data_IF_138070700731
#
_entry.id   IF_138070700731
#
_cell.length_a   1.000
_cell.length_b   1.000
_cell.length_c   1.000
_cell.angle_alpha   90.00
_cell.angle_beta   90.00
_cell.angle_gamma   90.00
#
_symmetry.space_group_name_H-M   'P 1'
#
loop_
_entity.id
_entity.type
_entity.pdbx_description
1 polymer ?
#
# COMPACT_ATOMS: atom_id res chain seq x y z
N UNK A 1 1.79 8.82 31.79
CA UNK A 1 2.23 9.64 30.78
C UNK A 1 3.91 10.13 30.71
N UNK A 2 4.43 10.67 31.49
CA UNK A 2 5.87 10.65 32.12
C UNK A 2 6.65 9.92 31.21
N UNK A 3 6.42 8.44 31.22
CA UNK A 3 7.63 7.13 31.16
C UNK A 3 7.17 7.15 30.02
N UNK A 4 6.02 7.10 29.47
CA UNK A 4 5.76 6.63 28.10
C UNK A 4 6.57 7.58 26.88
N UNK A 5 6.43 9.36 27.24
CA UNK A 5 7.30 10.18 26.95
C UNK A 5 8.81 10.07 26.76
N UNK A 6 9.57 9.26 28.26
CA UNK A 6 10.82 9.16 28.26
C UNK A 6 11.07 7.91 27.64
N UNK A 7 10.11 6.98 26.96
CA UNK A 7 10.37 5.71 26.13
C UNK A 7 10.71 5.93 24.63
N UNK A 8 9.81 7.22 24.31
CA UNK A 8 9.77 7.52 23.01
C UNK A 8 10.85 8.59 22.84
N UNK A 9 11.09 9.14 24.03
CA UNK A 9 12.61 10.39 23.41
C UNK A 9 13.74 9.51 23.35
N UNK A 10 13.93 8.75 24.64
CA UNK A 10 15.11 7.47 24.46
C UNK A 10 14.81 6.77 22.93
N UNK A 11 14.11 5.91 22.32
CA UNK A 11 13.89 5.50 20.88
C UNK A 11 14.34 6.63 20.22
N UNK A 12 13.73 7.20 19.48
CA UNK A 12 14.56 8.70 19.27
C UNK A 12 15.95 9.08 19.00
N UNK A 13 15.72 9.51 20.05
CA UNK A 13 17.93 9.52 20.34
C UNK A 13 18.35 8.31 20.29
N UNK A 14 18.20 7.12 20.65
CA UNK A 14 18.60 5.80 19.99
C UNK A 14 18.86 5.58 18.40
N UNK A 15 17.93 5.97 17.88
CA UNK A 15 17.61 5.96 16.42
C UNK A 15 18.94 6.75 15.71
N UNK A 16 18.84 8.18 16.32
CA UNK A 16 19.81 8.85 15.77
C UNK A 16 21.42 8.51 16.01
N UNK A 17 21.67 8.05 17.32
CA UNK A 17 22.92 7.55 17.91
C UNK A 17 23.17 6.24 16.61
N UNK A 18 22.25 5.23 16.55
CA UNK A 18 22.61 4.13 15.81
C UNK A 18 22.59 4.71 14.03
N UNK A 19 21.98 5.85 13.59
CA UNK A 19 22.39 6.41 12.26
C UNK A 19 23.64 7.39 11.82
N UNK A 20 23.91 7.81 13.32
CA UNK A 20 25.69 8.61 13.20
C UNK A 20 26.78 7.80 13.15
N UNK A 21 26.75 6.90 14.05
CA UNK A 21 27.86 6.13 14.82
C UNK A 21 28.00 5.01 13.84
N UNK A 22 29.07 4.25 13.67
CA UNK A 22 29.38 2.79 13.60
C UNK A 22 29.26 2.10 14.96
N UNK A 23 28.32 0.93 14.99
CA UNK A 23 28.00 0.41 16.17
C UNK A 23 28.47 -1.28 15.44
N UNK A 24 28.54 -1.91 16.82
CA UNK A 24 29.28 -3.51 16.40
C UNK A 24 27.59 -4.48 15.93
N UNK A 25 28.34 -4.85 14.87
CA UNK A 25 27.11 -5.76 14.43
C UNK A 25 26.64 -6.58 15.47
N UNK A 26 27.21 -7.53 16.31
CA UNK A 26 27.12 -8.03 16.97
C UNK A 26 26.35 -7.67 17.91
N UNK A 27 26.82 -6.12 18.53
CA UNK A 27 25.55 -5.17 19.84
C UNK A 27 24.53 -5.37 18.84
N UNK A 28 23.88 -4.67 17.42
CA UNK A 28 23.04 -4.36 17.38
C UNK A 28 22.40 -5.07 17.03
N UNK A 29 22.60 -6.72 16.72
CA UNK A 29 21.97 -7.99 16.36
C UNK A 29 20.71 -8.80 18.05
N UNK A 30 21.98 -8.68 18.53
CA UNK A 30 22.36 -9.59 20.00
C UNK A 30 21.68 -8.66 21.15
N UNK A 31 21.94 -7.50 21.26
CA UNK A 31 21.17 -6.77 22.64
C UNK A 31 20.18 -5.59 21.98
N UNK A 32 20.53 -4.68 21.03
CA UNK A 32 19.67 -3.72 20.46
C UNK A 32 18.02 -4.19 20.10
N UNK A 33 18.51 -5.24 18.74
CA UNK A 33 17.65 -5.32 18.05
C UNK A 33 16.19 -6.48 18.80
N UNK A 34 16.68 -7.09 19.81
CA UNK A 34 15.59 -7.64 20.69
C UNK A 34 14.71 -6.84 21.59
N UNK A 35 15.44 -5.35 21.99
CA UNK A 35 14.97 -4.58 22.64
C UNK A 35 13.76 -3.94 21.99
N UNK A 36 13.89 -3.81 20.80
CA UNK A 36 12.99 -3.32 19.63
C UNK A 36 12.14 -3.90 19.28
N UNK A 37 12.27 -5.45 19.18
CA UNK A 37 11.37 -6.17 19.38
C UNK A 37 10.31 -6.56 20.26
N UNK A 38 10.89 -6.04 21.59
CA UNK A 38 9.89 -5.99 22.41
C UNK A 38 8.75 -5.12 22.42
N UNK A 39 9.01 -3.89 21.90
CA UNK A 39 8.69 -2.95 22.30
C UNK A 39 7.62 -2.67 20.77
N UNK A 40 8.06 -3.45 19.96
CA UNK A 40 6.94 -4.14 18.77
C UNK A 40 5.44 -5.01 19.45
N UNK A 41 6.34 -5.91 19.95
CA UNK A 41 5.68 -6.99 20.44
C UNK A 41 4.63 -6.71 21.75
N UNK A 42 5.48 -5.74 22.90
CA UNK A 42 4.55 -5.14 23.87
C UNK A 42 3.11 -4.00 23.81
N UNK A 43 2.85 -3.91 22.48
CA UNK A 43 1.80 -2.73 21.82
C UNK A 43 0.54 -3.93 21.66
N UNK A 44 0.67 -5.31 21.86
CA UNK A 44 -0.61 -5.89 21.61
C UNK A 44 -1.24 -5.92 23.08
N UNK A 45 -0.48 -5.52 24.69
CA UNK A 45 -1.64 -5.26 25.67
C UNK A 45 -2.19 -4.12 25.78
N UNK A 46 -3.50 -3.97 25.48
CA UNK A 46 -4.91 -3.23 25.88
C UNK A 46 -4.63 -1.70 26.45
N UNK A 47 -3.70 -1.08 25.83
CA UNK A 47 -3.33 0.26 25.46
C UNK A 47 -3.61 1.31 24.30
N UNK A 48 -4.40 2.13 24.11
CA UNK A 48 -4.12 3.23 22.53
C UNK A 48 -3.15 4.09 23.19
N UNK A 49 -2.16 3.84 23.99
CA UNK A 49 -1.62 5.25 24.12
C UNK A 49 -0.03 3.97 23.48
N UNK A 50 0.08 2.73 23.92
CA UNK A 50 1.15 2.33 22.90
C UNK A 50 1.45 2.50 21.58
N UNK A 51 0.24 2.93 20.67
CA UNK A 51 0.35 2.62 19.32
C UNK A 51 1.81 4.26 19.09
N UNK A 52 2.08 5.31 20.25
CA UNK A 52 3.12 5.70 19.58
C UNK A 52 4.70 5.42 19.86
N UNK A 53 4.73 4.80 20.83
CA UNK A 53 5.78 3.87 20.99
C UNK A 53 5.87 2.89 20.12
N UNK A 54 4.81 2.04 19.39
CA UNK A 54 5.07 1.19 18.43
C UNK A 54 5.34 1.66 17.18
N UNK A 55 5.30 2.89 17.06
CA UNK A 55 5.87 3.99 15.57
C UNK A 55 7.18 4.01 15.88
N UNK A 56 7.11 4.38 17.16
CA UNK A 56 9.05 5.04 17.29
C UNK A 56 9.99 4.24 17.34
N UNK A 57 9.34 2.54 17.69
CA UNK A 57 10.04 1.16 17.30
C UNK A 57 10.30 1.11 16.13
N UNK A 58 9.46 0.97 15.17
CA UNK A 58 9.23 0.87 13.54
C UNK A 58 10.08 2.15 13.41
N UNK A 59 10.23 2.97 14.04
CA UNK A 59 11.44 3.78 12.80
C UNK A 59 12.91 3.62 13.52
N UNK A 60 12.86 3.24 14.64
CA UNK A 60 14.20 2.30 14.47
C UNK A 60 14.43 1.32 14.31
N UNK A 61 13.72 0.44 14.47
CA UNK A 61 14.05 -0.79 13.63
C UNK A 61 14.35 -0.34 12.01
N UNK A 62 13.71 0.71 11.46
CA UNK A 62 14.21 0.89 9.95
C UNK A 62 15.56 1.35 9.91
N UNK A 63 16.32 1.74 10.66
CA UNK A 63 17.55 2.30 10.93
C UNK A 63 18.62 1.25 10.78
N UNK A 64 17.90 -0.09 12.27
CA UNK A 64 19.20 -1.05 12.96
C UNK A 64 19.02 -2.27 10.94
N UNK A 65 17.78 -2.55 10.50
CA UNK A 65 17.88 -3.36 9.31
C UNK A 65 18.59 -2.91 8.17
N UNK A 66 18.67 -1.91 8.02
CA UNK A 66 20.34 -1.46 6.81
C UNK A 66 22.05 -1.90 7.46
N UNK A 67 21.72 -1.97 9.26
CA UNK A 67 22.84 -2.49 9.63
C UNK A 67 22.82 -4.10 10.07
N UNK A 68 22.11 -4.82 9.91
CA UNK A 68 21.99 -6.10 10.23
C UNK A 68 22.67 -7.19 9.01
N UNK A 69 22.99 -7.99 9.49
CA UNK A 69 23.43 -9.20 8.60
C UNK A 69 22.00 -9.87 7.72
N UNK A 70 21.92 -10.42 6.44
CA UNK A 70 21.00 -10.86 5.80
C UNK A 70 20.62 -12.03 6.66
N UNK A 71 21.14 -12.84 7.20
CA UNK A 71 20.56 -13.84 7.84
C UNK A 71 19.38 -13.60 8.96
N UNK A 72 19.83 -12.56 9.46
CA UNK A 72 19.07 -11.64 10.68
C UNK A 72 17.81 -11.34 9.97
N UNK A 73 17.97 -10.75 8.70
CA UNK A 73 16.87 -9.93 7.91
C UNK A 73 16.00 -10.51 7.51
N UNK A 74 16.69 -12.19 6.69
CA UNK A 74 15.25 -13.05 5.87
C UNK A 74 14.64 -13.39 7.76
N UNK A 75 15.54 -13.56 8.47
CA UNK A 75 14.29 -14.54 10.39
C UNK A 75 13.74 -13.29 10.22
N UNK A 76 13.94 -12.26 10.13
CA UNK A 76 12.77 -11.05 10.80
C UNK A 76 11.87 -10.98 9.93
N UNK A 77 12.33 -11.26 8.35
CA UNK A 77 11.26 -10.99 7.20
C UNK A 77 10.32 -12.53 7.64
N UNK A 78 10.72 -13.70 7.72
CA UNK A 78 9.74 -15.07 7.83
C UNK A 78 9.31 -14.93 9.51
N UNK A 79 9.63 -14.28 9.96
CA UNK A 79 8.95 -14.30 11.27
C UNK A 79 7.75 -12.95 11.08
N UNK A 80 7.64 -12.18 10.72
CA UNK A 80 6.57 -11.42 10.19
C UNK A 80 6.08 -11.87 8.85
N UNK A 81 6.51 -12.98 8.12
CA UNK A 81 5.24 -13.50 7.25
C UNK A 81 4.87 -14.82 7.95
N UNK A 82 5.51 -15.61 8.25
CA UNK A 82 5.10 -16.85 8.73
C UNK A 82 4.12 -17.26 10.54
N UNK A 83 4.27 -16.44 10.81
CA UNK A 83 3.56 -16.52 12.27
C UNK A 83 1.81 -15.90 12.34
N UNK A 84 0.92 -16.86 10.84
CA UNK A 84 -0.19 -16.89 10.97
C UNK A 84 -1.34 -17.26 12.09
N UNK A 85 -1.07 -16.63 13.16
CA UNK A 85 -1.61 -16.92 14.04
C UNK A 85 -3.26 -15.99 13.64
N UNK A 86 -4.19 -16.08 12.67
CA UNK A 86 -5.21 -16.13 12.38
C UNK A 86 -6.06 -16.28 13.96
N UNK A 87 -7.70 -15.81 13.84
CA UNK A 87 -8.53 -16.33 14.72
C UNK A 87 -9.09 -15.61 15.87
N UNK A 88 -8.65 -14.13 16.11
CA UNK A 88 -9.86 -13.39 16.94
C UNK A 88 -9.40 -11.77 16.51
N UNK A 89 -10.08 -10.95 17.02
CA UNK A 89 -9.85 -9.50 17.08
C UNK A 89 -9.28 -8.79 17.15
N UNK A 90 -8.19 -9.41 17.81
CA UNK A 90 -6.72 -8.99 18.08
C UNK A 90 -5.98 -8.78 16.58
N UNK A 91 -6.20 -10.14 16.37
CA UNK A 91 -5.23 -10.63 15.01
C UNK A 91 -5.32 -9.26 13.93
N UNK A 92 -6.56 -8.53 13.76
CA UNK A 92 -6.57 -7.61 12.73
C UNK A 92 -5.47 -6.43 13.12
N UNK A 93 -5.24 -6.03 14.37
CA UNK A 93 -4.38 -4.92 14.93
C UNK A 93 -2.84 -5.30 15.05
N UNK A 94 -2.68 -6.52 15.20
CA UNK A 94 -1.61 -7.80 15.04
C UNK A 94 -1.15 -7.93 13.64
N UNK A 95 -1.96 -7.85 12.51
CA UNK A 95 -1.41 -8.31 11.26
C UNK A 95 -1.22 -6.55 10.44
N UNK A 96 -2.49 -5.51 10.90
CA UNK A 96 -2.00 -4.46 10.77
C UNK A 96 -0.31 -3.33 11.03
N UNK A 97 -0.39 -4.31 12.00
CA UNK A 97 0.98 -4.23 12.97
C UNK A 97 2.52 -4.55 11.81
N UNK A 98 2.15 -6.09 12.03
CA UNK A 98 3.27 -6.96 11.37
C UNK A 98 3.68 -6.22 9.38
N UNK A 99 2.03 -5.56 9.17
CA UNK A 99 2.64 -5.19 7.90
C UNK A 99 3.13 -3.73 7.90
N UNK A 100 3.11 -2.90 8.71
CA UNK A 100 3.51 -1.69 8.60
C UNK A 100 5.61 -2.13 9.36
N UNK A 101 5.51 -3.03 9.81
CA UNK A 101 6.80 -3.51 10.16
C UNK A 101 7.72 -4.09 9.14
N UNK A 102 6.90 -4.76 8.11
CA UNK A 102 6.84 -5.56 6.99
C UNK A 102 7.72 -4.68 5.67
N UNK A 103 6.84 -3.12 6.16
CA UNK A 103 6.72 -2.46 5.15
C UNK A 103 8.55 -1.35 5.22
N UNK A 104 8.23 -1.23 6.40
CA UNK A 104 9.32 -0.72 7.41
C UNK A 104 10.84 -1.50 7.27
N UNK A 105 10.69 -2.38 7.09
CA UNK A 105 12.26 -3.52 6.68
C UNK A 105 12.43 -3.45 5.28
N UNK A 106 11.46 -3.44 4.53
CA UNK A 106 11.89 -3.53 3.00
C UNK A 106 12.08 -2.22 2.57
N UNK A 107 11.47 -1.41 2.96
CA UNK A 107 12.11 0.11 2.88
C UNK A 107 13.15 0.20 2.87
N UNK A 108 13.87 -0.33 3.69
CA UNK A 108 15.19 -0.23 4.78
C UNK A 108 16.35 -1.24 4.10
N UNK A 109 15.83 -1.75 2.82
CA UNK A 109 16.41 -2.75 2.08
C UNK A 109 18.28 -2.63 1.60
N UNK A 110 19.08 -2.48 2.53
CA UNK A 110 20.76 -1.73 2.23
C UNK A 110 21.28 -3.29 0.98
N UNK A 111 21.46 -4.49 0.62
CA UNK A 111 21.89 -5.62 0.86
C UNK A 111 22.03 -5.29 -1.13
N UNK A 112 23.62 -5.66 -1.40
CA UNK A 112 23.73 -6.36 -2.98
C UNK A 112 22.64 -7.50 -3.12
N UNK A 113 22.21 -7.64 -4.08
CA UNK A 113 21.29 -8.67 -4.86
C UNK A 113 22.28 -9.04 -5.84
N UNK A 114 23.05 -10.39 -6.31
CA UNK A 114 23.90 -10.65 -7.06
C UNK A 114 23.47 -12.13 -7.51
N UNK A 115 23.75 -12.65 -8.69
CA UNK A 115 23.64 -14.00 -9.27
C UNK A 115 24.71 -15.12 -8.66
N UNK A 116 25.76 -14.76 -8.18
CA UNK A 116 26.88 -15.27 -7.95
C UNK A 116 26.99 -14.66 -6.30
N UNK A 117 26.81 -15.86 -5.41
CA UNK A 117 27.12 -15.62 -3.72
C UNK A 117 28.49 -15.22 -3.27
N UNK A 118 28.94 -13.93 -3.25
CA UNK A 118 29.76 -13.25 -2.15
C UNK A 118 29.31 -13.33 -1.34
N UNK A 119 31.11 -13.21 -0.05
CA UNK A 119 30.31 -12.70 1.57
C UNK A 119 29.35 -11.61 1.83
N UNK A 120 29.20 -10.82 0.69
CA UNK A 120 28.62 -8.96 1.21
C UNK A 120 26.97 -8.94 0.30
N UNK A 121 26.53 -9.95 -0.57
CA UNK A 121 25.68 -10.29 -1.80
C UNK A 121 24.87 -11.53 -1.01
N UNK A 122 23.26 -10.85 -1.37
CA UNK A 122 22.30 -11.76 -1.06
C UNK A 122 21.97 -12.67 -2.69
N UNK A 123 21.35 -13.69 -2.15
CA UNK A 123 21.38 -14.61 -3.73
C UNK A 123 19.96 -14.45 -3.85
N UNK A 124 20.09 -13.78 -5.25
CA UNK A 124 19.48 -14.03 -6.14
C UNK A 124 18.24 -14.41 -6.30
N UNK A 125 18.05 -16.50 -6.23
CA UNK A 125 17.20 -17.38 -6.19
C UNK A 125 16.64 -17.09 -4.60
N UNK A 126 16.90 -16.83 -3.54
CA UNK A 126 16.36 -16.77 -2.24
C UNK A 126 15.41 -15.86 -2.50
N UNK A 127 15.53 -14.84 -2.68
CA UNK A 127 14.42 -13.54 -2.91
C UNK A 127 13.46 -13.76 -3.61
N UNK A 128 13.73 -14.28 -4.94
CA UNK A 128 12.53 -14.89 -5.74
C UNK A 128 11.44 -15.98 -5.40
N UNK A 129 12.58 -16.79 -4.40
CA UNK A 129 11.46 -17.87 -3.66
C UNK A 129 10.67 -17.28 -2.37
N UNK A 130 10.90 -15.83 -1.75
CA UNK A 130 10.49 -15.46 -0.77
C UNK A 130 8.80 -14.81 -1.53
N UNK A 131 9.13 -14.17 -3.16
CA UNK A 131 8.23 -13.49 -3.43
C UNK A 131 7.56 -14.85 -3.78
N UNK A 132 7.55 -15.93 -4.64
CA UNK A 132 6.55 -16.94 -4.93
C UNK A 132 5.87 -17.03 -3.94
N UNK A 133 6.41 -17.45 -2.66
CA UNK A 133 5.50 -17.60 -1.26
C UNK A 133 4.57 -16.82 -0.72
N UNK A 134 4.98 -16.09 -1.18
CA UNK A 134 4.05 -14.22 -1.07
C UNK A 134 3.03 -14.80 -1.65
N UNK A 135 3.09 -14.69 -3.15
CA UNK A 135 2.63 -14.64 -4.00
C UNK A 135 1.43 -16.17 -4.16
N UNK A 136 1.98 -17.26 -3.36
CA UNK A 136 1.07 -18.07 -3.48
C UNK A 136 -0.20 -17.78 -2.07
N UNK A 137 0.44 -17.35 -0.79
CA UNK A 137 -0.25 -16.44 0.04
C UNK A 137 -1.29 -15.58 -0.06
N UNK A 138 -1.17 -14.68 -1.07
CA UNK A 138 -2.01 -13.99 -1.65
C UNK A 138 -3.24 -14.25 -2.38
N UNK A 139 -2.96 -15.25 -3.16
CA UNK A 139 -4.02 -15.81 -4.32
C UNK A 139 -4.49 -17.65 -3.60
N UNK A 140 -4.26 -17.73 -2.17
CA UNK A 140 -4.77 -18.68 -1.56
C UNK A 140 -6.32 -18.23 -0.73
N UNK A 141 -7.05 -19.43 -1.17
CA UNK A 141 -8.60 -19.14 -0.37
C UNK A 141 -8.22 -19.02 1.12
N UNK A 142 -9.15 -18.19 1.67
CA UNK A 142 -8.99 -18.04 3.01
C UNK A 142 -9.16 -19.96 3.44
N UNK A 143 -8.40 -20.55 4.63
CA UNK A 143 -8.80 -21.90 4.92
C UNK A 143 -9.77 -21.59 5.96
N UNK A 144 -10.65 -22.10 5.30
CA UNK A 144 -12.50 -21.53 5.67
C UNK A 144 -13.69 -22.69 5.35
N UNK A 145 -13.49 -22.72 4.08
CA UNK A 145 -14.70 -23.78 3.54
C UNK A 145 -14.96 -25.17 4.34
N UNK A 146 -13.93 -25.63 5.05
CA UNK A 146 -13.54 -27.38 5.62
C UNK A 146 -14.11 -27.05 7.01
N UNK A 147 -14.10 -25.76 7.76
CA UNK A 147 -14.01 -25.72 9.01
C UNK A 147 -15.05 -24.03 9.82
N UNK A 148 -15.69 -24.54 8.78
CA UNK A 148 -17.47 -23.08 9.43
C UNK A 148 -17.61 -23.22 10.58
N UNK A 149 -17.31 -24.24 11.15
CA UNK A 149 -18.00 -24.47 12.68
C UNK A 149 -17.00 -23.84 14.24
N UNK A 150 -15.57 -23.58 13.58
CA UNK A 150 -14.86 -23.59 14.51
C UNK A 150 -14.08 -22.11 14.63
N UNK A 151 -14.73 -21.33 13.57
CA UNK A 151 -14.57 -19.75 13.84
C UNK A 151 -15.11 -18.39 13.97
N UNK A 152 -16.15 -18.68 15.17
CA UNK A 152 -17.20 -17.49 14.48
C UNK A 152 -17.18 -16.09 14.55
N UNK A 153 -16.34 -15.88 14.53
CA UNK A 153 -15.52 -14.39 14.52
C UNK A 153 -14.95 -13.49 13.76
N UNK A 154 -15.02 -14.31 12.36
CA UNK A 154 -13.31 -14.07 11.43
C UNK A 154 -14.05 -14.24 10.09
N UNK A 155 -14.86 -12.40 9.70
CA UNK A 155 -15.33 -12.89 8.20
C UNK A 155 -14.58 -12.93 7.31
N UNK A 156 -14.58 -13.24 6.10
CA UNK A 156 -14.03 -13.52 4.71
C UNK A 156 -13.36 -12.32 4.43
N UNK A 157 -13.94 -11.09 4.89
CA UNK A 157 -13.53 -9.38 4.73
C UNK A 157 -12.99 -9.10 5.26
N UNK A 158 -12.31 -9.83 6.45
CA UNK A 158 -10.86 -9.43 7.44
C UNK A 158 -9.75 -10.40 6.59
N UNK A 159 -9.81 -11.10 6.01
CA UNK A 159 -9.22 -11.66 5.43
C UNK A 159 -8.81 -11.10 4.59
N UNK A 160 -9.36 -10.75 3.42
CA UNK A 160 -9.19 -9.38 2.03
C UNK A 160 -8.10 -8.34 2.67
N UNK A 161 -8.97 -7.79 3.91
CA UNK A 161 -8.29 -6.21 4.47
C UNK A 161 -6.77 -6.68 4.74
N UNK A 162 -6.32 -7.83 4.93
CA UNK A 162 -4.74 -7.89 5.54
C UNK A 162 -4.06 -8.26 4.21
N UNK A 163 -4.83 -8.94 3.06
CA UNK A 163 -3.91 -9.16 1.96
C UNK A 163 -3.49 -7.70 0.99
N UNK A 164 -4.28 -6.61 1.20
CA UNK A 164 -3.99 -5.87 0.48
C UNK A 164 -2.65 -5.38 1.29
N UNK A 165 -2.25 -4.96 2.30
CA UNK A 165 -1.00 -4.68 2.51
C UNK A 165 0.42 -5.57 2.53
N UNK A 166 0.43 -6.87 2.30
CA UNK A 166 0.95 -7.90 1.81
C UNK A 166 1.46 -7.96 0.46
N UNK A 167 0.16 -7.37 -0.58
CA UNK A 167 0.48 -6.83 -1.82
C UNK A 167 1.96 -6.02 -1.80
N UNK A 168 1.86 -4.95 -0.88
CA UNK A 168 3.00 -4.02 -0.64
C UNK A 168 4.54 -4.45 -0.49
N UNK A 169 4.36 -5.46 0.48
CA UNK A 169 5.31 -5.87 0.61
C UNK A 169 6.03 -6.94 -0.57
N UNK A 170 5.48 -7.31 -1.44
CA UNK A 170 5.70 -8.47 -2.47
C UNK A 170 6.43 -7.11 -3.48
N UNK A 171 5.64 -6.06 -3.86
CA UNK A 171 5.84 -5.22 -4.57
C UNK A 171 7.61 -4.92 -4.17
N UNK A 172 7.79 -4.43 -3.10
CA UNK A 172 8.98 -3.91 -3.22
C UNK A 172 9.86 -5.30 -3.21
N UNK A 173 9.88 -6.43 -2.75
CA UNK A 173 10.77 -7.16 -2.91
C UNK A 173 10.97 -7.44 -5.09
N UNK A 174 9.88 -7.52 -5.21
CA UNK A 174 10.20 -7.31 -7.02
C UNK A 174 10.58 -6.28 -7.71
N UNK A 175 10.82 -4.87 -6.82
CA UNK A 175 11.06 -3.59 -7.47
C UNK A 175 12.56 -4.11 -7.14
N UNK A 176 13.07 -4.60 -5.83
CA UNK A 176 14.54 -4.89 -5.91
C UNK A 176 15.13 -5.98 -6.67
N UNK A 177 14.36 -6.85 -7.68
CA UNK A 177 14.98 -7.60 -8.37
C UNK A 177 14.75 -7.55 -9.68
N UNK A 178 14.48 -6.44 -10.00
CA UNK A 178 14.43 -5.67 -11.61
C UNK A 178 14.58 -6.57 -13.00
N UNK A 179 13.94 -7.35 -12.44
CA UNK A 179 13.38 -8.20 -13.66
C UNK A 179 12.31 -8.35 -14.64
N UNK A 180 12.31 -8.70 -15.52
CA UNK A 180 10.90 -9.12 -16.61
C UNK A 180 10.07 -9.96 -15.74
N UNK A 181 9.94 -10.33 -14.70
CA UNK A 181 9.30 -11.25 -13.84
C UNK A 181 8.33 -10.31 -13.05
N UNK A 182 8.72 -9.01 -12.46
CA UNK A 182 8.16 -8.28 -12.43
C UNK A 182 7.20 -7.73 -12.80
N UNK A 183 6.89 -7.46 -14.30
CA UNK A 183 5.93 -7.49 -15.23
C UNK A 183 4.34 -8.15 -15.01
N UNK A 184 4.49 -9.35 -14.80
CA UNK A 184 3.69 -10.64 -14.88
C UNK A 184 3.16 -10.66 -13.12
N UNK A 185 3.55 -10.21 -12.35
CA UNK A 185 3.25 -10.50 -10.91
C UNK A 185 2.45 -9.15 -10.58
N UNK A 186 3.39 -8.10 -10.45
CA UNK A 186 2.97 -6.47 -10.87
C UNK A 186 1.82 -6.74 -11.32
N UNK A 187 1.57 -6.59 -12.65
CA UNK A 187 -0.08 -6.81 -12.98
C UNK A 187 -1.15 -7.66 -12.38
N UNK A 188 -0.88 -9.15 -11.81
CA UNK A 188 -1.75 -9.76 -11.23
C UNK A 188 -1.94 -9.38 -9.83
N UNK A 189 -0.63 -8.38 -9.00
CA UNK A 189 -1.11 -7.48 -7.78
C UNK A 189 -2.27 -6.28 -8.12
N UNK A 190 -1.98 -5.57 -9.10
CA UNK A 190 -2.39 -4.60 -9.46
C UNK A 190 -4.28 -4.77 -9.42
N UNK A 191 -4.20 -5.78 -10.36
CA UNK A 191 -5.69 -6.54 -11.01
C UNK A 191 -6.53 -6.85 -9.81
N UNK A 192 -5.73 -7.28 -8.67
CA UNK A 192 -5.96 -8.09 -7.31
C UNK A 192 -6.37 -6.73 -6.14
N UNK A 193 -5.87 -5.52 -6.44
CA UNK A 193 -5.88 -4.71 -5.58
C UNK A 193 -7.25 -4.03 -6.00
N UNK A 194 -6.85 -3.93 -7.79
CA UNK A 194 -8.22 -2.72 -8.35
C UNK A 194 -9.69 -3.85 -7.99
N UNK A 195 -9.86 -4.99 -8.20
CA UNK A 195 -10.73 -5.76 -7.39
C UNK A 195 -11.19 -6.04 -6.03
N UNK A 196 -10.17 -5.88 -4.97
CA UNK A 196 -10.75 -5.12 -3.52
C UNK A 196 -11.35 -3.58 -3.54
N UNK A 197 -10.81 -2.59 -4.27
CA UNK A 197 -11.72 -1.19 -4.40
C UNK A 197 -13.37 -1.60 -4.82
N UNK A 198 -13.52 -2.81 -5.71
CA UNK A 198 -15.04 -3.16 -6.53
C UNK A 198 -16.05 -3.58 -5.19
N UNK A 199 -15.07 -3.69 -4.33
CA UNK A 199 -15.94 -4.44 -2.90
C UNK A 199 -17.26 -3.70 -2.52
N UNK A 200 -18.23 -3.77 -2.11
CA UNK A 200 -18.67 -2.67 -1.11
C UNK A 200 -18.32 -2.50 0.38
N UNK A 201 -17.21 -3.26 0.41
CA UNK A 201 -16.68 -2.96 2.15
C UNK A 201 -15.93 -2.12 2.12
N UNK A 202 -16.13 -0.71 2.67
CA UNK A 202 -15.43 0.56 2.60
C UNK A 202 -13.93 -0.02 3.27
N UNK A 203 -13.51 -0.20 4.33
CA UNK A 203 -11.87 -0.99 5.03
C UNK A 203 -11.03 -1.72 3.71
N UNK A 204 -12.38 -2.45 2.90
CA UNK A 204 -11.24 -3.18 1.82
C UNK A 204 -10.90 -1.90 0.45
N UNK A 205 -11.80 -1.10 0.37
CA UNK A 205 -11.43 0.19 -0.56
C UNK A 205 -10.48 1.09 0.30
N UNK A 206 -10.65 1.07 1.45
CA UNK A 206 -9.33 2.14 1.96
C UNK A 206 -8.10 1.20 2.09
N UNK A 207 -8.17 0.04 2.46
CA UNK A 207 -7.14 -0.75 2.35
C UNK A 207 -6.09 -0.83 0.99
N UNK A 208 -7.32 -1.02 0.10
CA UNK A 208 -6.70 -1.23 -1.43
C UNK A 208 -6.02 -0.15 -2.01
N UNK A 209 -6.86 1.17 -1.72
CA UNK A 209 -6.67 2.72 -2.11
C UNK A 209 -4.86 2.73 -1.90
N UNK A 210 -4.50 3.17 -0.43
CA UNK A 210 -3.56 3.43 0.31
C UNK A 210 -2.18 2.53 -0.21
N UNK A 211 -2.47 1.01 -0.54
CA UNK A 211 -1.67 0.26 -1.15
C UNK A 211 -1.35 0.63 -2.61
N UNK A 212 -1.92 0.73 -3.32
CA UNK A 212 -2.32 1.29 -4.99
C UNK A 212 -1.22 2.48 -5.06
N UNK A 213 -1.92 3.34 -3.75
CA UNK A 213 -0.85 5.06 -4.12
C UNK A 213 0.40 4.58 -3.55
N UNK A 214 0.96 3.62 -2.65
CA UNK A 214 2.24 3.37 -2.30
C UNK A 214 3.06 2.54 -3.30
N UNK A 215 2.18 1.45 -3.84
CA UNK A 215 2.90 0.70 -4.91
C UNK A 215 3.11 1.66 -5.93
N UNK A 216 2.29 2.42 -6.63
CA UNK A 216 2.92 3.26 -7.85
C UNK A 216 3.85 4.40 -7.69
N UNK A 217 4.28 4.67 -6.65
CA UNK A 217 5.15 5.45 -5.56
C UNK A 217 6.96 4.61 -5.72
N UNK A 218 6.64 3.31 -5.33
CA UNK A 218 7.97 2.41 -5.40
C UNK A 218 8.16 1.98 -6.76
N UNK A 219 7.04 1.55 -7.56
CA UNK A 219 7.24 1.30 -8.78
C UNK A 219 7.96 2.25 -9.97
N UNK A 220 7.36 3.71 -9.73
CA UNK A 220 7.67 4.69 -10.58
C UNK A 220 6.88 5.13 -12.15
N UNK A 221 7.43 6.12 -12.66
CA UNK A 221 6.75 6.44 -13.81
C UNK A 221 6.58 4.85 -14.56
N UNK A 222 5.53 5.10 -15.83
CA UNK A 222 4.74 4.16 -16.37
C UNK A 222 4.09 3.47 -15.90
N UNK A 223 3.95 2.95 -14.43
CA UNK A 223 2.73 2.63 -13.92
C UNK A 223 1.08 3.13 -13.52
N UNK A 224 1.61 4.65 -13.00
CA UNK A 224 0.10 5.00 -12.80
C UNK A 224 -1.10 4.89 -13.94
N UNK A 225 -0.35 5.08 -15.32
CA UNK A 225 -1.27 4.63 -16.33
C UNK A 225 -1.96 3.45 -16.05
N UNK A 226 -0.97 2.58 -16.33
CA UNK A 226 -1.48 0.81 -15.92
C UNK A 226 -2.54 0.95 -14.72
N UNK A 227 -2.04 1.31 -13.72
CA UNK A 227 -3.10 1.11 -12.77
C UNK A 227 -4.75 1.82 -12.91
N UNK A 228 -4.50 3.26 -13.23
CA UNK A 228 -5.85 3.93 -14.01
C UNK A 228 -6.64 3.12 -15.10
N UNK A 229 -5.71 2.63 -16.00
CA UNK A 229 -6.20 2.06 -16.77
C UNK A 229 -6.80 0.49 -16.49
N UNK A 230 -6.57 -0.08 -15.43
CA UNK A 230 -6.91 -1.27 -14.64
C UNK A 230 -8.22 -0.79 -14.26
N UNK A 231 -8.44 0.30 -13.39
CA UNK A 231 -9.32 0.87 -12.27
C UNK A 231 -10.71 1.04 -13.60
N UNK A 232 -10.35 1.58 -14.47
CA UNK A 232 -11.41 1.77 -15.55
C UNK A 232 -11.66 0.61 -15.94
N UNK A 233 -11.65 -0.37 -16.42
CA UNK A 233 -11.90 -1.33 -17.06
C UNK A 233 -12.91 -1.87 -16.21
N UNK A 234 -12.17 -1.72 -14.51
CA UNK A 234 -12.95 -2.72 -13.79
C UNK A 234 -14.19 -1.86 -12.89
N UNK A 235 -13.85 -0.65 -12.76
CA UNK A 235 -14.79 -0.11 -11.72
C UNK A 235 -16.09 1.11 -12.71
N UNK A 236 -17.00 0.03 -13.11
CA UNK A 236 -17.50 0.38 -14.20
C UNK A 236 -19.28 0.89 -13.59
N UNK A 237 -19.66 -0.06 -12.72
CA UNK A 237 -20.89 0.07 -11.98
C UNK A 237 -21.59 1.10 -11.07
N UNK A 238 -22.33 1.97 -11.37
CA UNK A 238 -22.41 2.38 -10.25
C UNK A 238 -21.91 2.90 -9.44
N UNK A 239 -22.16 2.74 -8.12
CA UNK A 239 -21.37 3.24 -6.62
C UNK A 239 -19.62 3.13 -7.52
N UNK A 240 -19.82 1.91 -7.66
CA UNK A 240 -18.02 2.03 -8.59
C UNK A 240 -17.07 3.26 -9.28
N UNK A 241 -18.22 3.95 -9.75
CA UNK A 241 -17.71 5.32 -10.43
C UNK A 241 -17.24 5.98 -9.62
N UNK A 242 -17.89 6.82 -8.79
CA UNK A 242 -17.43 7.15 -7.30
C UNK A 242 -16.28 6.85 -6.72
N UNK A 243 -16.32 5.57 -6.68
CA UNK A 243 -14.99 4.90 -6.04
C UNK A 243 -13.70 4.87 -7.23
N UNK A 244 -13.86 5.17 -8.46
CA UNK A 244 -13.01 5.55 -9.07
C UNK A 244 -11.98 6.61 -9.36
N UNK A 245 -13.27 7.70 -9.46
CA UNK A 245 -12.79 8.94 -9.15
C UNK A 245 -12.03 9.41 -7.80
N UNK A 246 -12.91 8.55 -6.29
CA UNK A 246 -12.10 9.47 -5.68
C UNK A 246 -10.89 8.66 -5.40
N UNK A 247 -10.27 7.37 -6.34
CA UNK A 247 -9.35 6.51 -5.59
C UNK A 247 -8.10 7.45 -6.55
N UNK A 248 -8.56 7.88 -7.98
CA UNK A 248 -7.67 8.33 -8.91
C UNK A 248 -7.52 9.65 -8.40
N UNK A 249 -8.10 10.24 -7.71
CA UNK A 249 -7.47 11.87 -7.19
C UNK A 249 -6.71 11.47 -5.85
N UNK A 250 -6.87 10.22 -5.12
CA UNK A 250 -5.79 10.03 -4.46
C UNK A 250 -4.66 9.32 -4.11
N UNK A 251 -4.86 8.72 -5.27
CA UNK A 251 -3.32 8.51 -5.99
C UNK A 251 -2.40 9.56 -6.90
N UNK A 252 -3.36 10.43 -7.68
CA UNK A 252 -2.56 11.52 -8.06
C UNK A 252 -2.16 12.74 -7.11
N UNK A 253 -2.75 13.06 -5.98
CA UNK A 253 -2.37 13.94 -5.18
C UNK A 253 -0.96 13.47 -4.30
N UNK A 254 -0.34 11.96 -4.33
CA UNK A 254 0.81 11.34 -4.06
C UNK A 254 1.20 11.53 -5.00
N UNK A 255 1.50 11.85 -6.05
CA UNK A 255 2.34 11.65 -7.40
C UNK A 255 3.00 13.15 -7.05
N UNK A 256 4.57 12.67 -7.67
CA UNK A 256 4.92 13.99 -7.66
C UNK A 256 5.66 14.29 -9.04
N UNK A 257 6.14 15.75 -10.09
CA UNK A 257 6.53 15.77 -11.39
C UNK A 257 7.14 14.93 -12.19
N UNK A 258 7.57 13.72 -11.94
CA UNK A 258 8.55 12.77 -12.41
C UNK A 258 7.12 11.85 -13.34
N UNK A 259 5.68 12.49 -12.54
CA UNK A 259 4.21 10.99 -13.42
C UNK A 259 4.03 11.77 -14.52
N UNK A 260 4.61 13.55 -15.07
CA UNK A 260 3.93 14.06 -15.72
C UNK A 260 3.35 13.57 -17.30
N UNK A 261 4.24 12.45 -17.36
CA UNK A 261 3.85 11.65 -18.96
C UNK A 261 3.01 11.08 -18.65
N UNK A 262 2.90 10.07 -17.49
CA UNK A 262 2.01 9.19 -17.53
C UNK A 262 0.27 9.90 -16.88
N UNK A 263 0.39 10.96 -16.52
CA UNK A 263 -0.60 11.89 -16.58
C UNK A 263 -1.18 12.47 -17.57
N UNK A 264 -0.14 12.70 -18.33
CA UNK A 264 -0.45 13.17 -19.95
C UNK A 264 -0.99 12.44 -20.90
N UNK A 265 -0.51 11.16 -20.21
CA UNK A 265 -0.64 9.75 -21.28
C UNK A 265 -2.28 8.81 -20.68
N UNK A 266 -3.00 9.13 -20.10
CA UNK A 266 -3.98 8.75 -19.01
C UNK A 266 -4.96 10.31 -18.71
N UNK A 267 -4.69 11.04 -19.67
CA UNK A 267 -6.06 12.21 -19.94
C UNK A 267 -7.40 12.59 -20.55
N UNK A 268 -7.37 11.55 -20.83
CA UNK A 268 -8.29 11.06 -21.90
C UNK A 268 -9.66 10.38 -20.24
N UNK A 269 -8.81 9.63 -20.22
CA UNK A 269 -9.90 8.57 -18.86
C UNK A 269 -10.39 9.82 -18.12
N UNK A 270 -9.31 10.46 -17.07
CA UNK A 270 -8.88 11.28 -16.63
C UNK A 270 -10.16 12.56 -16.99
N UNK A 271 -10.19 12.73 -17.82
CA UNK A 271 -11.47 13.72 -18.28
C UNK A 271 -12.62 13.12 -18.47
N UNK A 272 -12.75 11.92 -18.99
CA UNK A 272 -14.36 11.28 -18.64
C UNK A 272 -14.46 11.25 -17.45
N UNK A 273 -13.87 10.91 -16.17
CA UNK A 273 -14.23 11.03 -15.18
C UNK A 273 -14.55 12.09 -14.36
N UNK A 274 -14.04 13.43 -14.85
CA UNK A 274 -14.26 14.39 -14.87
C UNK A 274 -16.05 14.75 -15.22
N UNK A 275 -16.07 14.99 -16.54
CA UNK A 275 -17.11 14.95 -16.72
C UNK A 275 -18.59 13.90 -16.21
N UNK A 276 -17.86 12.53 -16.41
CA UNK A 276 -18.73 11.51 -15.45
C UNK A 276 -19.19 12.13 -13.78
N UNK A 277 -18.27 12.66 -13.27
CA UNK A 277 -18.10 13.86 -11.68
C UNK A 277 -19.26 14.38 -11.61
N UNK A 278 -18.98 15.74 -12.62
CA UNK A 278 -19.59 16.89 -12.41
C UNK A 278 -21.07 16.76 -13.64
N UNK A 279 -21.35 16.55 -14.71
CA UNK A 279 -22.08 16.55 -15.56
C UNK A 279 -23.11 15.33 -16.05
N UNK A 280 -22.60 14.31 -15.31
CA UNK A 280 -22.93 13.09 -15.74
C UNK A 280 -23.77 12.32 -14.49
N UNK A 281 -24.39 11.63 -14.65
CA UNK A 281 -25.09 10.22 -13.53
C UNK A 281 -24.54 10.59 -12.07
N UNK A 282 -23.42 10.49 -12.35
CA UNK A 282 -22.66 10.26 -11.04
C UNK A 282 -22.57 12.03 -10.26
N UNK A 283 -22.82 13.19 -10.92
CA UNK A 283 -23.51 14.36 -10.35
C UNK A 283 -24.54 14.39 -9.83
N UNK A 284 -26.05 13.80 -10.20
CA UNK A 284 -27.39 13.23 -9.99
C UNK A 284 -27.21 12.75 -8.89
N UNK A 285 -26.51 11.25 -9.14
CA UNK A 285 -26.62 10.56 -7.44
C UNK A 285 -25.93 11.23 -6.32
N UNK A 286 -25.06 12.05 -6.42
CA UNK A 286 -25.10 12.87 -5.34
C UNK A 286 -25.69 13.68 -4.91
N UNK A 287 -26.94 13.99 -5.50
CA UNK A 287 -27.67 14.80 -4.66
C UNK A 287 -28.95 14.05 -3.58
N UNK A 288 -28.67 12.51 -4.07
CA UNK A 288 -29.49 11.68 -3.02
C UNK A 288 -28.53 11.37 -2.10
N UNK A 289 -29.35 11.92 -1.20
CA UNK A 289 -29.08 11.24 0.20
C UNK A 289 -28.39 9.94 0.87
N UNK A 290 -29.87 8.95 0.13
CA UNK A 290 -29.77 7.66 0.11
C UNK A 290 -28.54 6.79 -0.15
N UNK A 291 -28.22 7.60 -1.52
CA UNK A 291 -26.64 7.27 -2.56
C UNK A 291 -25.38 7.61 -1.09
N UNK A 292 -25.20 9.13 -1.17
CA UNK A 292 -24.02 9.44 -0.51
C UNK A 292 -23.77 8.83 1.14
N UNK A 293 -25.25 8.39 1.63
CA UNK A 293 -24.79 8.02 2.88
C UNK A 293 -24.32 6.94 3.32
N UNK A 294 -24.36 6.01 2.09
CA UNK A 294 -23.77 4.31 2.17
C UNK A 294 -22.43 4.67 1.54
N UNK A 295 -21.82 5.35 1.11
CA UNK A 295 -20.21 4.86 0.20
C UNK A 295 -20.12 7.00 0.20
N UNK A 296 -18.37 7.38 1.26
CA UNK A 296 -18.11 7.95 1.69
C UNK A 296 -17.69 8.85 0.23
N UNK A 297 -17.27 7.74 -0.84
CA UNK A 297 -16.75 8.09 -2.28
C UNK A 297 -17.86 8.86 -2.92
N UNK A 298 -19.14 8.85 -3.09
CA UNK A 298 -20.07 9.61 -3.69
C UNK A 298 -20.47 10.89 -2.71
N UNK A 299 -19.93 10.73 -1.68
CA UNK A 299 -20.65 12.49 -0.85
C UNK A 299 -19.39 13.27 -1.15
N UNK A 300 -18.09 12.94 -1.46
CA UNK A 300 -17.16 14.67 -1.64
C UNK A 300 -16.36 14.11 -3.46
N UNK A 301 -17.22 14.27 -3.87
CA UNK A 301 -16.73 14.64 -5.56
C UNK A 301 -15.50 15.00 -5.80
N UNK A 302 -14.57 14.53 -6.42
CA UNK A 302 -13.40 14.52 -7.18
C UNK A 302 -12.60 15.37 -8.24
N UNK A 303 -13.83 15.12 -8.75
CA UNK A 303 -13.94 15.03 -10.42
C UNK A 303 -13.41 17.09 -10.43
N UNK A 304 -13.56 17.69 -9.37
CA UNK A 304 -12.65 19.15 -9.94
C UNK A 304 -11.25 19.17 -9.38
N UNK A 305 -11.12 18.74 -8.11
CA UNK A 305 -9.76 18.49 -7.59
C UNK A 305 -8.91 17.66 -8.72
N UNK A 306 -9.37 17.04 -9.48
CA UNK A 306 -8.89 16.36 -10.81
C UNK A 306 -8.46 16.99 -11.79
N UNK A 307 -9.27 17.83 -12.07
CA UNK A 307 -9.74 19.31 -13.32
C UNK A 307 -8.17 20.08 -12.77
N UNK A 308 -8.14 20.63 -11.45
CA UNK A 308 -7.35 21.21 -11.03
C UNK A 308 -5.85 20.59 -11.02
N UNK A 309 -5.58 19.38 -10.90
CA UNK A 309 -4.33 18.70 -10.97
C UNK A 309 -4.13 18.62 -12.33
N UNK A 310 -4.78 17.98 -13.31
CA UNK A 310 -4.66 18.20 -14.61
C UNK A 310 -4.21 19.58 -15.09
N UNK A 311 -4.49 20.82 -14.74
CA UNK A 311 -4.35 21.77 -15.23
C UNK A 311 -2.49 22.43 -15.23
N UNK A 312 -2.17 21.97 -13.68
CA UNK A 312 -1.06 21.89 -13.15
C UNK A 312 0.00 21.31 -14.09
N UNK A 313 -0.36 20.44 -14.82
CA UNK A 313 0.61 18.99 -14.97
C UNK A 313 0.40 19.00 -16.66
N UNK A 314 -0.55 19.36 -17.76
CA UNK A 314 -1.32 19.81 -18.65
C UNK A 314 0.28 20.22 -19.91
N UNK A 315 0.66 19.57 -20.56
CA UNK A 315 1.08 19.63 -21.76
C UNK A 315 0.65 20.77 -22.41
N UNK A 316 1.49 21.76 -23.25
CA UNK A 316 1.04 22.66 -23.58
C UNK A 316 0.29 22.00 -25.31
N UNK A 317 0.40 21.58 -25.89
CA UNK A 317 0.11 20.03 -27.07
C UNK A 317 -1.16 19.66 -26.63
N UNK A 318 -1.93 19.32 -25.18
CA UNK A 318 -2.76 18.53 -24.98
C UNK A 318 -3.88 19.06 -24.87
N UNK A 319 -3.43 20.73 -24.37
CA UNK A 319 -4.68 21.50 -23.58
C UNK A 319 -6.12 21.14 -24.71
N UNK A 320 -5.67 21.67 -26.00
CA UNK A 320 -6.90 21.54 -26.76
C UNK A 320 -7.76 19.76 -26.68
N UNK A 321 -7.30 19.27 -26.36
CA UNK A 321 -7.68 17.50 -26.04
C UNK A 321 -8.42 17.59 -24.77
N UNK A 322 -7.87 18.61 -24.03
CA UNK A 322 -8.57 18.76 -22.73
C UNK A 322 -9.96 19.68 -22.82
N UNK A 323 -9.48 20.87 -23.41
CA UNK A 323 -10.99 21.86 -23.86
C UNK A 323 -12.22 20.80 -24.88
N UNK A 324 -11.68 20.42 -25.48
CA UNK A 324 -12.57 19.79 -26.79
C UNK A 324 -13.38 18.76 -26.07
N UNK A 325 -13.21 17.95 -25.17
CA UNK A 325 -13.62 17.23 -24.30
C UNK A 325 -14.95 17.76 -23.78
N UNK A 326 -15.29 18.81 -23.77
CA UNK A 326 -16.05 19.76 -22.69
C UNK A 326 -16.43 19.81 -23.53
N UNK A 327 -16.71 20.58 -24.74
CA UNK A 327 -17.22 20.93 -26.21
C UNK A 327 -18.61 19.86 -26.47
N UNK A 328 -18.47 18.93 -26.34
CA UNK A 328 -19.37 18.14 -26.83
C UNK A 328 -20.59 17.66 -26.30
N UNK A 329 -20.31 18.45 -24.91
CA UNK A 329 -21.31 18.22 -23.42
C UNK A 329 -22.71 19.30 -24.19
N UNK A 330 -22.30 20.28 -24.87
CA UNK A 330 -23.78 20.91 -25.61
C UNK A 330 -24.54 20.36 -26.42
N UNK A 331 -23.35 19.36 -27.18
CA UNK A 331 -24.69 18.06 -28.58
C UNK A 331 -25.26 17.43 -27.63
N UNK A 332 -25.08 17.02 -26.30
CA UNK A 332 -25.77 15.92 -25.75
C UNK A 332 -27.19 16.35 -24.75
N UNK A 333 -27.02 17.86 -24.48
CA UNK A 333 -28.56 18.18 -24.06
C UNK A 333 -29.19 18.66 -25.00
#
# INVERSE_FOLDING_TARGET
HIQISIRMAGLNQLKSVIASFPIDKPFIEDFLLPIVLYFLNCATSANNKAHNLTTEAISVLSVLVQKISWNQYLKLIKIYINNSHLLYDEGLKLHKLRTRVLSAILENFSFQISETPSSTCVARAEVVNLVQQLVTRLYSKPIGEENKELVPSFTELNYSIIKAPLSLVIIHLLKLLNDSTINSHVRGIISYLVEMLASPHKDMRISARSVLAKSVKILGPGYFKIVLNEMYVTLKDGFQKHVFTYTAHHIMSSLSSSFSEDINASMGILIEAVISDHFGAAYEERQVHAITSKTKEAYTGKGFNISQFLGSHVQHEKIYNFLSAFSKLNTVM
#
